data_IF_570706137107
#
_entry.id   IF_570706137107
#
_cell.length_a   1.000
_cell.length_b   1.000
_cell.length_c   1.000
_cell.angle_alpha   90.00
_cell.angle_beta   90.00
_cell.angle_gamma   90.00
#
_symmetry.space_group_name_H-M   'P 1'
#
loop_
_entity.id
_entity.type
_entity.pdbx_description
1 polymer ?
#
# COMPACT_ATOMS: atom_id res chain seq x y z
N UNK A 1 -0.84 22.27 -8.04
CA UNK A 1 -0.72 20.61 -7.24
C UNK A 1 0.65 20.59 -8.57
N UNK A 2 2.08 20.46 -7.20
CA UNK A 2 2.88 20.05 -8.37
C UNK A 2 2.67 18.48 -8.43
N UNK A 3 3.29 18.06 -9.93
CA UNK A 3 2.83 16.57 -10.69
C UNK A 3 4.05 15.78 -9.59
N UNK A 4 5.08 16.21 -9.26
CA UNK A 4 6.09 15.42 -9.02
C UNK A 4 5.95 14.77 -7.68
N UNK A 5 4.66 14.58 -7.06
CA UNK A 5 3.99 13.64 -5.94
C UNK A 5 3.17 12.86 -6.77
N UNK A 6 2.65 13.19 -8.09
CA UNK A 6 1.63 12.36 -8.66
C UNK A 6 1.75 10.86 -9.00
N UNK A 7 0.99 9.97 -8.53
CA UNK A 7 1.17 8.29 -8.92
C UNK A 7 0.65 8.51 -10.34
N UNK A 8 1.80 7.82 -11.87
CA UNK A 8 0.92 7.30 -12.76
C UNK A 8 -0.20 6.24 -12.64
N UNK A 9 -1.01 6.49 -13.73
CA UNK A 9 -2.11 4.90 -13.92
C UNK A 9 -1.51 3.78 -13.45
N UNK A 10 -0.61 3.43 -14.26
CA UNK A 10 0.17 2.05 -13.90
C UNK A 10 1.04 2.11 -12.29
N UNK A 11 1.62 2.94 -11.90
CA UNK A 11 1.79 3.04 -10.78
C UNK A 11 0.70 2.72 -9.52
N UNK A 12 0.01 3.88 -9.89
CA UNK A 12 -1.41 3.48 -9.06
C UNK A 12 -1.84 1.83 -8.98
N UNK A 13 -2.51 1.25 -10.12
CA UNK A 13 -2.38 -0.59 -10.44
C UNK A 13 -1.43 -0.96 -9.80
N UNK A 14 0.01 -0.66 -9.89
CA UNK A 14 0.52 -1.78 -9.30
C UNK A 14 0.81 -1.51 -7.64
N UNK A 15 0.13 -0.65 -6.88
CA UNK A 15 0.46 -0.27 -5.58
C UNK A 15 -1.02 -0.85 -5.14
N UNK A 16 -2.01 -0.57 -5.47
CA UNK A 16 -3.32 -1.65 -5.77
C UNK A 16 -3.16 -3.03 -6.08
N UNK A 17 -2.19 -3.41 -6.47
CA UNK A 17 -2.42 -4.81 -7.16
C UNK A 17 -1.49 -5.60 -5.75
N UNK A 18 -0.71 -4.56 -5.31
CA UNK A 18 0.23 -5.28 -3.94
C UNK A 18 -0.40 -5.10 -3.21
N UNK A 19 -1.23 -4.14 -2.91
CA UNK A 19 -2.40 -4.28 -1.46
C UNK A 19 -3.38 -5.17 -1.80
N UNK A 20 -4.19 -5.26 -2.34
CA UNK A 20 -4.73 -6.86 -2.85
C UNK A 20 -3.89 -8.20 -2.44
N UNK A 21 -2.45 -8.36 -3.02
CA UNK A 21 -1.77 -9.54 -2.01
C UNK A 21 -1.59 -9.30 -0.97
N UNK A 22 -1.21 -8.27 0.18
CA UNK A 22 -1.25 -8.14 1.03
C UNK A 22 -2.34 -8.53 2.31
N UNK A 23 -3.44 -8.08 1.66
CA UNK A 23 -5.02 -8.28 2.50
C UNK A 23 -5.78 -8.70 1.03
N UNK A 24 -5.78 -9.88 0.65
CA UNK A 24 -6.68 -10.33 -0.59
C UNK A 24 -8.39 -10.56 0.04
N UNK A 25 -8.94 -10.32 -0.49
CA UNK A 25 -10.62 -10.18 -0.92
C UNK A 25 -10.32 -12.28 -0.07
N UNK A 26 -11.58 -12.70 0.89
CA UNK A 26 -11.91 -13.84 1.25
C UNK A 26 -13.77 -13.92 1.20
N UNK A 27 -13.88 -15.23 1.88
CA UNK A 27 -15.59 -15.51 2.44
C UNK A 27 -16.18 -14.32 3.14
N UNK A 28 -15.14 -13.71 3.94
CA UNK A 28 -15.53 -12.22 4.58
C UNK A 28 -15.93 -11.19 3.77
N UNK A 29 -14.70 -10.41 3.38
CA UNK A 29 -14.79 -9.15 2.99
C UNK A 29 -13.78 -8.80 1.83
N UNK A 30 -13.86 -7.91 0.98
CA UNK A 30 -13.76 -7.37 0.17
C UNK A 30 -11.75 -7.10 0.03
N UNK A 31 -10.91 -7.54 1.43
CA UNK A 31 -9.60 -6.97 1.51
C UNK A 31 -9.72 -5.92 1.47
N UNK A 32 -8.18 -5.36 0.28
CA UNK A 32 -7.87 -4.17 -0.36
C UNK A 32 -8.72 -4.17 -1.21
N UNK A 33 -9.26 -4.42 -2.26
CA UNK A 33 -10.30 -4.74 -3.59
C UNK A 33 -11.04 -3.12 -2.98
N UNK A 34 -10.80 -2.58 -4.15
CA UNK A 34 -11.71 -1.22 -4.56
C UNK A 34 -11.45 -0.44 -3.35
N UNK A 35 -10.73 -0.36 -2.18
CA UNK A 35 -10.62 0.16 -1.10
C UNK A 35 -9.81 2.04 -1.41
N UNK A 36 -9.36 1.98 -2.58
CA UNK A 36 -9.00 3.14 -3.03
C UNK A 36 -7.13 3.23 -2.57
N UNK A 37 -6.89 2.21 -2.46
CA UNK A 37 -5.46 2.05 -1.41
C UNK A 37 -4.42 3.26 -2.42
N UNK A 38 -4.18 3.08 -3.61
CA UNK A 38 -3.14 4.08 -4.37
C UNK A 38 -3.25 5.74 -4.24
N UNK A 39 -4.67 6.03 -4.14
CA UNK A 39 -5.38 7.09 -3.70
C UNK A 39 -4.54 7.87 -2.21
N UNK A 40 -4.88 6.93 -1.24
CA UNK A 40 -4.26 6.92 -0.16
C UNK A 40 -2.90 7.46 -0.13
N UNK A 41 -2.21 6.27 -0.86
CA UNK A 41 -0.81 6.42 -0.56
C UNK A 41 -0.46 7.87 -1.61
N UNK A 42 -0.85 7.75 -2.66
CA UNK A 42 -0.71 9.57 -3.32
C UNK A 42 -0.70 10.53 -2.22
N UNK A 43 -1.85 10.45 -1.75
CA UNK A 43 -2.09 11.78 -0.64
C UNK A 43 -0.70 11.75 0.24
N UNK A 44 -0.30 10.49 1.26
CA UNK A 44 0.80 10.25 2.13
C UNK A 44 1.59 10.58 1.06
N UNK A 45 1.97 10.14 -0.05
CA UNK A 45 3.54 10.66 -0.46
C UNK A 45 3.29 12.53 -0.67
N UNK A 46 2.66 12.74 -1.18
CA UNK A 46 2.30 14.28 -1.25
C UNK A 46 2.72 15.16 0.26
N UNK A 47 2.53 14.58 1.48
CA UNK A 47 2.91 15.48 3.23
C UNK A 47 4.05 14.61 3.20
N UNK A 48 4.47 13.31 2.50
CA UNK A 48 5.70 12.97 3.38
C UNK A 48 7.00 12.29 2.55
N UNK A 49 7.74 13.05 2.33
CA UNK A 49 8.65 12.69 0.85
C UNK A 49 9.61 12.23 1.01
N UNK A 50 9.77 11.30 1.84
CA UNK A 50 10.55 9.80 2.16
C UNK A 50 9.52 9.15 1.85
N UNK A 51 8.38 8.73 2.20
CA UNK A 51 7.37 7.80 1.60
C UNK A 51 7.33 8.30 -0.33
N UNK A 52 7.39 9.38 -0.68
CA UNK A 52 7.37 8.83 -2.33
C UNK A 52 8.73 8.73 -2.97
N UNK A 53 9.54 9.20 -1.95
CA UNK A 53 10.92 7.99 -2.31
C UNK A 53 10.63 6.91 -1.83
N UNK A 54 10.69 5.96 -1.28
CA UNK A 54 10.59 4.68 -0.77
C UNK A 54 9.74 4.29 -2.22
N UNK A 55 8.65 4.68 -2.05
CA UNK A 55 7.15 4.26 -2.93
C UNK A 55 7.61 4.20 -4.77
N UNK A 56 8.84 5.37 -5.13
CA UNK A 56 9.11 5.28 -6.25
C UNK A 56 10.03 4.13 -6.72
N UNK A 57 10.77 4.05 -5.68
CA UNK A 57 12.04 2.81 -5.43
C UNK A 57 11.56 1.73 -5.10
N UNK A 58 10.59 1.48 -4.68
CA UNK A 58 9.65 -0.17 -4.20
C UNK A 58 8.96 -0.34 -5.89
N UNK A 59 8.21 0.93 -6.58
CA UNK A 59 7.60 0.13 -7.69
C UNK A 59 9.02 -0.32 -9.06
N UNK A 60 9.80 0.62 -9.06
CA UNK A 60 10.65 0.38 -9.86
C UNK A 60 11.87 -0.85 -9.54
N UNK A 61 11.65 -1.27 -8.23
CA UNK A 61 11.88 -2.78 -7.81
C UNK A 61 11.03 -3.72 -8.34
N UNK A 62 10.12 -3.68 -7.78
CA UNK A 62 9.15 -4.56 -8.74
C UNK A 62 8.94 -4.85 -9.96
N UNK A 63 8.61 -3.91 -10.50
CA UNK A 63 8.89 -3.83 -11.97
C UNK A 63 10.36 -4.77 -12.61
N UNK A 64 11.31 -4.47 -11.94
CA UNK A 64 12.66 -4.36 -12.35
C UNK A 64 12.58 -6.21 -12.06
N UNK A 65 11.97 -6.66 -10.76
CA UNK A 65 11.58 -7.82 -10.26
C UNK A 65 11.34 -9.13 -11.62
N UNK A 66 9.97 -8.60 -11.61
CA UNK A 66 9.04 -9.30 -12.76
C UNK A 66 9.73 -9.20 -14.00
N UNK A 67 10.58 -7.82 -14.61
CA UNK A 67 11.11 -8.51 -16.04
C UNK A 67 12.12 -9.36 -15.85
N UNK A 68 12.97 -9.59 -15.06
CA UNK A 68 14.12 -10.55 -14.77
C UNK A 68 13.73 -11.82 -14.71
N UNK A 69 12.89 -12.12 -13.68
CA UNK A 69 11.83 -13.36 -13.59
C UNK A 69 11.14 -13.89 -14.64
N UNK A 70 10.50 -13.17 -15.08
CA UNK A 70 9.67 -13.47 -16.22
C UNK A 70 9.66 -12.74 -17.81
N UNK A 71 10.24 -12.03 -17.73
CA UNK A 71 10.75 -11.12 -19.00
C UNK A 71 8.67 -10.25 -19.24
N UNK A 72 8.67 -9.84 -18.40
CA UNK A 72 6.91 -9.59 -18.46
C UNK A 72 6.81 -7.99 -17.41
N UNK A 73 5.39 -7.24 -17.89
CA UNK A 73 5.73 -5.97 -16.85
C UNK A 73 4.59 -7.00 -15.45
N UNK A 74 4.98 -6.30 -14.81
CA UNK A 74 4.22 -6.58 -12.74
C UNK A 74 2.58 -7.39 -13.13
N UNK A 75 2.13 -6.11 -14.02
CA UNK A 75 0.68 -5.83 -13.98
C UNK A 75 0.26 -7.45 -15.21
N UNK A 76 1.22 -7.43 -16.00
CA UNK A 76 0.98 -8.72 -16.57
C UNK A 76 1.06 -10.39 -16.33
N UNK A 77 1.63 -10.19 -15.02
CA UNK A 77 2.08 -11.01 -14.20
C UNK A 77 0.56 -12.16 -13.66
N UNK A 78 0.46 -13.04 -14.35
CA UNK A 78 -0.39 -14.05 -12.87
C UNK A 78 0.05 -14.30 -11.15
N UNK A 79 -1.14 -14.80 -10.53
CA UNK A 79 -1.11 -14.89 -8.80
C UNK A 79 0.30 -15.10 -8.50
N UNK A 80 0.51 -16.75 -9.59
CA UNK A 80 1.73 -16.89 -8.96
C UNK A 80 3.54 -16.44 -9.10
N UNK A 81 3.01 -15.77 -10.35
CA UNK A 81 4.32 -15.34 -10.77
C UNK A 81 4.49 -13.85 -9.45
N UNK A 82 3.21 -13.29 -9.25
CA UNK A 82 3.33 -12.20 -8.58
C UNK A 82 3.53 -11.94 -7.13
N UNK A 83 3.30 -13.43 -6.93
CA UNK A 83 3.33 -14.32 -5.76
C UNK A 83 5.11 -13.93 -5.23
N UNK A 84 5.68 -14.70 -6.70
CA UNK A 84 7.35 -14.99 -6.63
C UNK A 84 8.17 -13.79 -6.63
N UNK A 85 7.52 -12.99 -7.26
CA UNK A 85 8.20 -11.43 -7.34
C UNK A 85 7.83 -10.71 -5.42
N UNK A 86 7.00 -11.12 -4.79
CA UNK A 86 7.27 -10.13 -3.39
C UNK A 86 7.68 -11.26 -2.35
N UNK A 87 7.80 -12.59 -3.04
CA UNK A 87 8.73 -13.48 -1.82
C UNK A 87 10.19 -13.25 -2.09
N UNK A 88 10.55 -12.62 -3.33
CA UNK A 88 11.84 -12.19 -3.79
C UNK A 88 11.94 -11.15 -3.43
N UNK A 89 10.97 -10.04 -2.83
CA UNK A 89 11.30 -8.86 -2.29
C UNK A 89 11.36 -9.57 -0.65
N UNK A 90 10.71 -9.88 -0.17
CA UNK A 90 10.58 -10.51 1.63
C UNK A 90 11.34 -11.06 1.89
N UNK A 91 12.35 -11.64 0.95
CA UNK A 91 13.74 -12.47 1.26
C UNK A 91 14.93 -11.68 1.27
N UNK A 92 14.85 -10.13 0.49
CA UNK A 92 16.03 -9.04 0.37
C UNK A 92 16.97 -9.80 -0.51
N UNK A 93 16.50 -10.23 -1.45
CA UNK A 93 17.34 -10.44 -2.49
C UNK A 93 16.62 -10.42 -3.59
N UNK A 94 15.71 -9.76 -4.25
CA UNK A 94 15.21 -9.80 -5.38
C UNK A 94 15.84 -8.73 -6.43
N UNK A 95 16.18 -9.50 -7.85
CA UNK A 95 17.13 -9.03 -8.88
C UNK A 95 16.62 -7.38 -9.28
N UNK A 96 17.47 -6.93 -9.59
CA UNK A 96 17.35 -5.73 -10.48
C UNK A 96 18.00 -4.78 -9.70
N UNK A 97 18.84 -3.26 -9.98
CA UNK A 97 19.28 -2.17 -9.78
C UNK A 97 18.36 -1.26 -8.99
N UNK A 98 17.42 -1.06 -8.89
CA UNK A 98 16.57 -0.04 -8.18
C UNK A 98 16.80 0.44 -6.67
N UNK A 99 17.15 -0.75 -6.05
CA UNK A 99 17.09 -0.61 -4.91
C UNK A 99 18.17 -0.04 -3.95
N UNK A 100 18.04 1.08 -3.26
CA UNK A 100 19.08 1.61 -2.80
C UNK A 100 19.50 1.47 -1.49
N UNK A 101 20.78 2.09 -0.47
CA UNK A 101 21.39 1.98 0.70
C UNK A 101 20.19 2.45 1.39
N UNK A 102 19.24 3.89 0.76
CA UNK A 102 18.05 4.47 1.64
C UNK A 102 17.19 3.44 1.20
N UNK A 103 16.96 2.52 0.66
CA UNK A 103 15.40 2.02 0.55
C UNK A 103 15.86 0.95 0.09
N UNK A 104 15.97 -0.43 1.06
CA UNK A 104 16.14 -1.97 0.88
C UNK A 104 14.77 -2.37 0.59
N UNK A 105 14.90 -3.88 -0.08
CA UNK A 105 13.46 -4.46 -0.63
C UNK A 105 12.72 -4.87 0.70
N UNK A 106 13.24 -5.27 1.92
CA UNK A 106 12.68 -5.19 3.17
C UNK A 106 11.89 -3.74 3.83
N UNK A 107 12.78 -3.15 3.59
CA UNK A 107 12.24 -1.46 4.08
C UNK A 107 11.04 -1.13 3.59
N UNK A 108 10.62 -1.72 2.04
CA UNK A 108 9.60 -1.06 1.57
C UNK A 108 9.01 -1.68 1.46
N UNK A 109 8.41 -3.15 1.53
CA UNK A 109 7.44 -4.29 2.30
C UNK A 109 7.07 -4.20 3.42
N UNK A 110 7.87 -3.55 4.73
CA UNK A 110 7.51 -3.51 5.94
C UNK A 110 6.70 -2.42 5.64
N UNK A 111 6.65 -1.36 4.79
CA UNK A 111 6.49 0.15 5.03
C UNK A 111 4.79 -0.34 3.76
N UNK A 112 4.86 -0.67 3.04
CA UNK A 112 3.91 -1.31 1.98
C UNK A 112 2.96 -1.74 2.88
N UNK A 113 3.08 -3.19 3.52
CA UNK A 113 1.86 -4.10 4.63
C UNK A 113 1.89 -3.17 5.42
N UNK A 114 2.31 -1.82 6.59
CA UNK A 114 1.68 -0.93 7.12
C UNK A 114 0.37 -0.29 6.59
N UNK A 115 0.81 0.04 5.73
CA UNK A 115 0.11 1.35 4.75
C UNK A 115 -1.22 0.24 4.82
N UNK A 116 -1.05 -0.60 4.02
CA UNK A 116 -2.10 -1.60 3.53
C UNK A 116 -2.87 -1.68 4.75
N UNK A 117 -2.34 -2.50 6.46
CA UNK A 117 -3.10 -2.81 7.52
C UNK A 117 -3.55 -1.21 7.59
N UNK A 118 -3.10 -0.34 7.83
CA UNK A 118 -3.77 1.25 8.02
C UNK A 118 -4.99 1.29 7.43
N UNK A 119 -4.68 1.05 5.76
CA UNK A 119 -6.09 1.45 5.29
C UNK A 119 -7.07 0.48 5.33
N UNK A 120 -6.99 -1.11 5.78
CA UNK A 120 -7.58 -2.12 5.64
C UNK A 120 -8.50 -1.63 7.23
N UNK A 121 -7.92 -1.28 8.17
CA UNK A 121 -8.35 -0.72 9.66
C UNK A 121 -9.06 -0.03 9.51
N UNK A 122 -9.56 1.08 8.52
CA UNK A 122 -10.17 2.24 8.32
C UNK A 122 -11.22 2.19 7.61
N UNK A 123 -11.84 0.61 7.07
CA UNK A 123 -12.33 0.65 6.23
C UNK A 123 -13.85 0.12 7.10
N UNK A 124 -15.32 0.71 7.18
CA UNK A 124 -16.11 0.63 7.84
C UNK A 124 -17.10 -1.39 7.96
N UNK A 125 -16.95 -1.71 6.83
CA UNK A 125 -17.00 -3.39 6.87
C UNK A 125 -16.13 -3.88 7.66
N UNK A 126 -15.30 -3.64 7.69
CA UNK A 126 -13.77 -4.13 8.43
C UNK A 126 -14.04 -3.68 9.91
N UNK A 127 -14.62 -2.77 10.01
CA UNK A 127 -15.11 -2.08 12.02
C UNK A 127 -16.26 -3.14 12.13
N UNK A 128 -17.47 -3.24 11.34
CA UNK A 128 -18.50 -3.74 11.42
C UNK A 128 -18.22 -5.58 11.65
N UNK A 129 -17.31 -6.45 11.18
CA UNK A 129 -16.57 -7.43 11.06
C UNK A 129 -16.25 -7.51 12.46
N UNK A 130 -14.86 -6.70 12.53
CA UNK A 130 -14.24 -7.09 14.21
C UNK A 130 -15.35 -6.68 15.44
N UNK A 131 -16.52 -6.03 15.17
CA UNK A 131 -17.44 -5.57 16.01
C UNK A 131 -16.58 -4.12 16.91
N UNK A 132 -16.13 -3.72 16.28
CA UNK A 132 -16.03 -1.96 16.33
C UNK A 132 -17.16 -1.34 15.92
N UNK A 133 -18.11 -0.29 16.83
CA UNK A 133 -19.08 0.17 16.32
C UNK A 133 -18.55 1.38 14.87
N UNK A 134 -16.99 1.73 15.15
CA UNK A 134 -16.66 2.84 14.30
C UNK A 134 -16.33 3.76 15.35
N UNK A 135 -15.84 4.93 15.13
CA UNK A 135 -14.75 5.72 15.72
C UNK A 135 -15.85 6.88 17.13
N UNK A 136 -17.39 6.85 16.38
CA UNK A 136 -17.84 6.95 17.35
C UNK A 136 -19.19 6.52 18.04
N UNK A 137 -19.45 5.25 17.92
CA UNK A 137 -20.30 4.32 17.86
C UNK A 137 -21.65 4.99 18.81
N UNK A 138 -21.30 5.02 20.37
CA UNK A 138 -22.56 5.56 21.51
C UNK A 138 -22.60 6.59 22.03
N UNK A 139 -21.30 7.24 21.59
CA UNK A 139 -21.28 8.15 22.88
C UNK A 139 -19.76 9.78 22.11
N UNK A 140 -19.54 9.09 20.67
CA UNK A 140 -18.15 10.06 20.54
C UNK A 140 -17.85 11.35 19.70
N UNK A 141 -17.49 12.21 19.96
CA UNK A 141 -16.90 13.19 19.92
C UNK A 141 -17.01 14.18 21.47
N UNK A 142 -15.49 15.25 21.41
CA UNK A 142 -15.50 15.92 22.50
C UNK A 142 -16.46 17.15 22.54
N UNK A 143 -17.59 17.57 23.33
CA UNK A 143 -18.84 18.07 23.34
C UNK A 143 -18.73 19.66 22.68
N UNK A 144 -17.26 19.71 23.72
CA UNK A 144 -16.07 21.43 23.63
C UNK A 144 -15.10 21.00 22.53
N UNK A 145 -14.88 20.40 21.41
CA UNK A 145 -14.60 19.87 20.63
C UNK A 145 -13.80 22.00 19.91
N UNK A 146 -15.27 22.29 19.70
CA UNK A 146 -15.48 23.67 19.36
C UNK A 146 -14.85 24.82 20.25
N UNK A 147 -14.86 24.63 21.50
CA UNK A 147 -14.42 25.47 22.80
C UNK A 147 -12.84 25.64 22.75
N UNK A 148 -12.06 26.76 23.47
CA UNK A 148 -10.56 27.07 23.33
C UNK A 148 -9.96 25.83 24.45
N UNK A 149 -9.18 25.10 24.32
CA UNK A 149 -8.63 23.97 25.32
C UNK A 149 -7.87 24.68 26.57
N UNK A 150 -8.38 24.91 27.20
CA UNK A 150 -7.72 25.39 28.65
C UNK A 150 -5.86 25.06 28.92
#
# INVERSE_FOLDING_TARGET
>A
MSEEYMLTDEQRQIIDTLGEMIIPPDDMDDGLSGAGFAGIMETRNKYQPWMAFLYDVGIKGVQQCSQAFFGKSFLDLNDVERARVLDAIVAGNPPGDAWTWDVTPLDFFINLKNDACFVYCTQEDVWERIGFGGPAFDKGGYPDYAEPQS
#
